data_IF_270423154576
#
_entry.id   IF_270423154576
#
_cell.length_a   1.000
_cell.length_b   1.000
_cell.length_c   1.000
_cell.angle_alpha   90.00
_cell.angle_beta   90.00
_cell.angle_gamma   90.00
#
_symmetry.space_group_name_H-M   'P 1'
#
loop_
_entity.id
_entity.type
_entity.pdbx_description
1 polymer ?
#
# COMPACT_ATOMS: atom_id res chain seq x y z
N UNK A 1 -19.64 30.14 -27.01
CA UNK A 1 -20.50 29.20 -26.48
C UNK A 1 -19.30 28.01 -27.01
N UNK A 2 -18.77 27.53 -25.56
CA UNK A 2 -19.10 26.17 -25.22
C UNK A 2 -18.03 25.34 -26.23
N UNK A 3 -17.12 24.00 -25.30
CA UNK A 3 -16.98 24.13 -24.17
C UNK A 3 -16.94 22.14 -24.45
N UNK A 4 -15.46 21.86 -23.57
CA UNK A 4 -15.63 19.93 -23.93
C UNK A 4 -14.73 20.31 -25.34
N UNK A 5 -13.02 20.05 -25.79
CA UNK A 5 -12.88 18.25 -25.18
C UNK A 5 -11.22 18.78 -25.45
N UNK A 6 -10.85 19.27 -24.22
CA UNK A 6 -9.38 19.06 -24.14
C UNK A 6 -9.32 19.14 -22.17
N UNK A 7 -9.71 17.84 -21.44
CA UNK A 7 -9.44 17.47 -20.61
C UNK A 7 -8.54 16.78 -21.04
N UNK A 8 -7.50 17.10 -21.41
CA UNK A 8 -6.15 15.80 -21.41
C UNK A 8 -5.79 14.95 -20.00
N UNK A 9 -4.84 13.76 -20.20
CA UNK A 9 -4.45 13.53 -19.03
C UNK A 9 -3.56 14.80 -18.24
N UNK A 10 -3.58 14.85 -16.99
CA UNK A 10 -2.26 15.25 -16.44
C UNK A 10 -2.90 15.42 -14.72
N UNK A 11 -3.23 13.89 -14.83
CA UNK A 11 -3.79 13.75 -12.98
C UNK A 11 -2.19 13.41 -12.43
N UNK A 12 -1.37 14.93 -12.30
CA UNK A 12 0.23 13.74 -11.68
C UNK A 12 0.28 15.11 -10.37
N UNK A 13 0.26 14.97 -9.38
CA UNK A 13 0.66 15.38 -8.15
C UNK A 13 -0.42 16.73 -7.43
N UNK A 14 -1.28 16.28 -6.84
CA UNK A 14 -1.14 16.44 -5.59
C UNK A 14 -1.19 18.11 -4.67
N UNK A 15 -1.58 18.97 -5.41
CA UNK A 15 -1.98 20.14 -5.11
C UNK A 15 -3.05 20.63 -4.85
N UNK A 16 -3.76 20.46 -3.37
CA UNK A 16 -5.29 21.11 -3.01
C UNK A 16 -5.22 22.59 -2.84
N UNK A 17 -5.42 22.75 -4.02
CA UNK A 17 -6.12 24.48 -4.17
C UNK A 17 -7.08 24.38 -3.45
N UNK A 18 -7.75 24.63 -2.54
CA UNK A 18 -8.54 25.65 -1.97
C UNK A 18 -9.14 26.58 -3.31
N UNK A 19 -10.41 26.68 -3.57
CA UNK A 19 -11.07 27.64 -4.49
C UNK A 19 -10.67 29.05 -3.60
N UNK A 20 -9.30 29.78 -4.18
CA UNK A 20 -9.36 31.14 -4.31
C UNK A 20 -8.31 31.77 -5.55
N UNK A 21 -9.09 31.94 -6.37
CA UNK A 21 -7.94 32.58 -7.69
C UNK A 21 -6.82 32.32 -8.35
N UNK A 22 -7.91 31.44 -9.27
CA UNK A 22 -7.64 30.69 -10.83
C UNK A 22 -6.86 31.51 -11.83
N UNK A 23 -6.19 32.75 -11.46
CA UNK A 23 -5.46 33.81 -12.10
C UNK A 23 -4.21 34.02 -11.91
N UNK A 24 -3.82 33.13 -10.95
CA UNK A 24 -2.21 33.22 -9.88
C UNK A 24 -1.89 32.13 -10.78
N UNK A 25 -2.53 31.06 -11.05
CA UNK A 25 -1.66 30.21 -11.53
C UNK A 25 -1.28 30.12 -13.12
N UNK A 26 -2.15 31.10 -13.87
CA UNK A 26 -1.23 31.74 -15.15
C UNK A 26 -0.13 32.13 -15.07
N UNK A 27 -0.19 33.28 -13.69
CA UNK A 27 0.83 33.95 -14.00
C UNK A 27 2.15 33.72 -13.55
N UNK A 28 1.89 32.13 -12.69
CA UNK A 28 2.94 31.29 -11.91
C UNK A 28 4.06 30.98 -13.15
N UNK A 29 2.99 30.44 -14.23
CA UNK A 29 3.32 29.21 -15.47
C UNK A 29 4.04 30.20 -16.03
N UNK A 30 4.18 31.48 -16.78
CA UNK A 30 4.33 32.28 -17.23
C UNK A 30 5.64 32.69 -16.63
N UNK A 31 5.86 33.07 -15.21
CA UNK A 31 6.67 33.77 -14.69
C UNK A 31 7.78 32.84 -14.87
N UNK A 32 7.62 31.39 -14.76
CA UNK A 32 8.32 29.99 -14.60
C UNK A 32 9.05 30.32 -16.29
N UNK A 33 8.60 30.32 -17.36
CA UNK A 33 8.93 30.27 -19.11
C UNK A 33 9.67 31.28 -19.00
N UNK A 34 9.59 32.42 -18.57
CA UNK A 34 10.08 33.47 -18.58
C UNK A 34 10.97 33.34 -18.18
N UNK A 35 11.36 32.54 -17.60
CA UNK A 35 12.47 32.67 -16.64
C UNK A 35 13.23 33.32 -14.98
N UNK A 36 11.87 34.02 -15.04
CA UNK A 36 11.93 35.00 -13.77
C UNK A 36 11.60 34.60 -12.56
N UNK A 37 10.87 33.43 -12.31
CA UNK A 37 11.28 32.36 -10.83
C UNK A 37 11.70 31.45 -11.49
N UNK A 38 13.24 31.42 -10.33
CA UNK A 38 13.73 29.52 -10.59
C UNK A 38 12.96 28.48 -9.43
N UNK A 39 12.02 27.62 -10.04
CA UNK A 39 11.95 26.83 -9.48
C UNK A 39 13.07 25.81 -9.07
N UNK A 40 14.35 26.30 -7.84
CA UNK A 40 14.71 25.17 -6.79
C UNK A 40 13.71 23.63 -6.73
N UNK A 41 14.33 22.67 -7.72
CA UNK A 41 13.66 21.41 -7.60
C UNK A 41 13.88 21.03 -6.12
N UNK A 42 12.40 20.90 -5.31
CA UNK A 42 13.06 20.32 -4.08
C UNK A 42 12.74 18.62 -4.60
N UNK A 43 14.48 18.28 -5.03
CA UNK A 43 14.56 16.58 -4.76
C UNK A 43 14.09 16.47 -3.52
N UNK A 44 13.51 16.46 -2.83
CA UNK A 44 12.96 15.54 -1.98
C UNK A 44 11.44 14.54 -1.73
N UNK A 45 12.10 14.01 -2.87
CA UNK A 45 11.60 12.13 -2.92
C UNK A 45 12.42 11.70 -2.02
N UNK A 46 12.00 11.74 -0.85
CA UNK A 46 12.46 10.00 0.01
C UNK A 46 12.69 9.23 -1.01
N UNK A 47 13.79 8.22 -1.47
CA UNK A 47 14.01 7.08 -1.53
C UNK A 47 13.30 6.33 -0.51
N UNK A 48 11.63 6.28 -0.05
CA UNK A 48 11.49 5.37 0.82
C UNK A 48 11.53 3.99 -0.10
N UNK A 49 12.70 3.34 1.19
CA UNK A 49 12.87 1.76 1.07
C UNK A 49 12.05 1.07 0.14
N UNK A 50 11.95 0.69 -1.34
CA UNK A 50 11.28 0.01 -1.74
C UNK A 50 10.74 -1.16 -0.38
N UNK A 51 9.31 -1.27 0.47
CA UNK A 51 9.13 -2.02 1.35
C UNK A 51 8.61 -3.26 0.17
N UNK A 52 9.45 -4.04 1.35
CA UNK A 52 9.65 -5.68 0.73
C UNK A 52 8.64 -6.34 1.19
N UNK A 53 7.69 -7.29 0.67
CA UNK A 53 6.93 -8.21 1.72
C UNK A 53 7.30 -9.58 1.05
N UNK A 54 7.20 -10.61 1.65
CA UNK A 54 7.29 -11.93 1.68
C UNK A 54 5.94 -12.04 1.55
N UNK A 55 5.70 -12.75 0.46
CA UNK A 55 3.96 -13.83 0.30
C UNK A 55 4.78 -15.38 -0.51
N UNK A 56 3.74 -15.87 0.50
CA UNK A 56 3.12 -17.36 -0.36
C UNK A 56 1.80 -17.61 -0.34
N UNK A 57 1.81 -18.82 -1.38
CA UNK A 57 0.49 -18.96 -1.63
C UNK A 57 -0.37 -20.60 -1.55
N UNK A 58 -1.40 -20.93 -0.90
CA UNK A 58 -1.54 -22.25 -1.63
C UNK A 58 -3.16 -22.49 -2.01
N UNK A 59 -3.66 -23.22 -3.18
CA UNK A 59 -4.57 -23.44 -3.83
C UNK A 59 -5.58 -24.51 -3.21
N UNK A 60 -6.15 -24.57 -2.51
CA UNK A 60 -7.58 -25.72 -2.24
C UNK A 60 -8.62 -25.71 -3.05
N UNK A 61 -8.73 -26.47 -3.76
CA UNK A 61 -10.14 -26.45 -4.57
C UNK A 61 -10.41 -25.24 -5.20
N UNK A 62 -11.34 -24.39 -5.00
CA UNK A 62 -12.18 -22.98 -5.41
C UNK A 62 -11.23 -22.39 -5.06
N UNK A 63 -10.44 -22.11 -4.14
CA UNK A 63 -10.10 -21.37 -2.54
C UNK A 63 -8.34 -21.13 -2.88
N UNK A 64 -8.17 -19.50 -2.81
CA UNK A 64 -6.56 -19.65 -2.51
C UNK A 64 -6.15 -18.81 -1.61
N UNK A 65 -5.30 -19.29 -0.43
CA UNK A 65 -5.16 -18.76 0.65
C UNK A 65 -3.66 -18.18 0.08
N UNK A 66 -3.73 -16.55 0.78
CA UNK A 66 -2.27 -15.95 0.58
C UNK A 66 -2.02 -15.25 1.89
N UNK A 67 -1.09 -15.84 2.30
CA UNK A 67 0.10 -15.30 3.66
C UNK A 67 1.00 -14.07 3.11
N UNK A 68 0.91 -13.48 3.80
CA UNK A 68 2.37 -12.06 3.54
C UNK A 68 2.66 -11.79 4.68
N UNK A 69 3.96 -11.11 5.11
CA UNK A 69 4.54 -10.52 5.99
C UNK A 69 5.76 -9.27 5.29
N UNK A 70 5.63 -8.23 6.18
CA UNK A 70 6.90 -7.23 6.08
C UNK A 70 8.29 -7.93 6.35
N UNK A 71 9.25 -7.86 5.34
CA UNK A 71 10.46 -8.25 5.28
C UNK A 71 11.30 -8.92 6.48
N UNK A 72 10.66 -7.91 7.34
CA UNK A 72 12.13 -7.96 8.44
C UNK A 72 11.71 -8.86 9.50
N UNK A 73 10.74 -9.33 9.58
CA UNK A 73 9.91 -9.97 10.68
C UNK A 73 10.36 -11.20 10.33
N UNK A 74 10.28 -11.94 8.83
CA UNK A 74 10.55 -13.19 8.43
C UNK A 74 11.19 -13.92 9.66
N UNK A 75 11.47 -15.34 10.22
CA UNK A 75 11.55 -15.93 11.02
C UNK A 75 11.40 -15.59 12.30
N UNK A 76 10.86 -14.17 12.86
CA UNK A 76 10.52 -13.90 14.34
C UNK A 76 9.32 -14.36 14.81
N UNK A 77 9.94 -14.88 15.86
CA UNK A 77 8.62 -15.33 17.49
C UNK A 77 8.13 -14.17 17.89
N UNK A 78 6.59 -14.40 17.77
CA UNK A 78 5.95 -12.95 18.14
C UNK A 78 5.03 -13.69 19.47
N UNK A 79 4.64 -12.73 20.58
CA UNK A 79 3.97 -13.33 21.28
C UNK A 79 3.03 -12.04 22.02
N UNK A 80 1.61 -12.74 22.75
CA UNK A 80 0.99 -11.57 23.37
C UNK A 80 0.05 -12.62 24.07
N UNK A 81 0.25 -12.27 25.50
CA UNK A 81 -0.53 -13.02 26.27
C UNK A 81 -0.15 -14.90 25.83
N UNK A 82 -1.30 -15.46 25.89
CA UNK A 82 -1.17 -16.78 25.34
C UNK A 82 -1.02 -17.06 23.95
N UNK A 83 -0.96 -16.00 22.83
CA UNK A 83 -1.01 -16.25 21.48
C UNK A 83 0.54 -16.32 21.08
N UNK A 84 0.91 -17.03 20.77
CA UNK A 84 2.65 -17.40 19.97
C UNK A 84 2.20 -17.84 18.61
N UNK A 85 3.00 -16.51 17.80
CA UNK A 85 3.20 -17.31 16.42
C UNK A 85 4.87 -17.39 16.00
N UNK A 86 5.15 -17.80 14.96
CA UNK A 86 6.49 -17.94 14.09
C UNK A 86 6.20 -17.22 12.91
N UNK A 87 6.53 -16.36 12.20
CA UNK A 87 6.95 -15.92 11.17
C UNK A 87 7.57 -17.05 10.03
N UNK A 88 7.41 -17.98 10.27
CA UNK A 88 8.15 -18.81 9.57
C UNK A 88 8.61 -18.84 8.13
N UNK A 89 9.28 -19.52 7.53
CA UNK A 89 10.16 -19.10 6.22
C UNK A 89 9.64 -20.27 5.74
N UNK A 90 8.78 -21.13 6.23
CA UNK A 90 8.18 -22.31 5.41
C UNK A 90 6.63 -21.99 4.82
N UNK A 91 6.18 -21.03 5.83
CA UNK A 91 4.62 -20.78 5.68
C UNK A 91 4.99 -19.24 5.02
N UNK A 92 5.62 -18.37 5.51
CA UNK A 92 5.60 -16.84 5.07
C UNK A 92 6.57 -16.58 3.94
N UNK A 93 7.39 -17.06 4.05
CA UNK A 93 8.92 -17.18 3.35
C UNK A 93 8.78 -17.73 1.64
N UNK A 94 7.96 -17.23 1.09
CA UNK A 94 7.68 -16.80 -0.55
C UNK A 94 8.75 -16.19 -1.30
N UNK A 95 8.23 -15.82 -2.04
CA UNK A 95 8.42 -14.65 -3.06
C UNK A 95 8.53 -13.21 -2.24
N UNK A 96 9.90 -12.66 -2.52
CA UNK A 96 10.07 -11.50 -2.18
C UNK A 96 9.74 -10.52 -3.14
N UNK A 97 8.34 -9.34 -2.88
CA UNK A 97 7.76 -8.56 -3.49
C UNK A 97 7.61 -7.18 -3.34
N UNK A 98 7.22 -5.98 -3.90
CA UNK A 98 6.93 -4.89 -3.86
C UNK A 98 5.84 -4.56 -3.25
N UNK A 99 5.30 -3.34 -2.86
CA UNK A 99 4.02 -3.39 -2.42
C UNK A 99 2.82 -3.08 -3.59
N UNK A 100 2.91 -3.31 -4.68
CA UNK A 100 2.53 -3.48 -6.07
C UNK A 100 1.94 -4.87 -6.08
N UNK A 101 2.94 -5.46 -6.17
CA UNK A 101 3.09 -6.73 -6.16
C UNK A 101 1.99 -7.52 -5.59
N UNK A 102 2.70 -7.33 -4.10
CA UNK A 102 1.55 -7.41 -2.96
C UNK A 102 0.31 -7.54 -2.95
N UNK A 103 0.13 -6.40 -3.40
CA UNK A 103 -1.54 -6.03 -3.19
C UNK A 103 -2.06 -6.77 -4.69
N UNK A 104 -1.52 -6.88 -5.42
CA UNK A 104 -2.30 -7.80 -6.28
C UNK A 104 -2.88 -9.19 -5.96
N UNK A 105 -1.58 -9.98 -5.12
CA UNK A 105 -1.88 -11.19 -4.81
C UNK A 105 -3.01 -10.96 -3.22
N UNK A 106 -2.78 -9.93 -2.44
CA UNK A 106 -4.15 -9.82 -1.55
C UNK A 106 -5.64 -9.89 -2.13
N UNK A 107 -5.44 -9.10 -3.14
CA UNK A 107 -7.13 -8.92 -3.85
C UNK A 107 -7.63 -10.58 -4.45
N UNK A 108 -6.24 -11.23 -4.98
CA UNK A 108 -6.90 -12.37 -5.40
C UNK A 108 -7.37 -13.58 -4.35
N UNK A 109 -6.94 -13.26 -2.98
CA UNK A 109 -7.32 -13.73 -1.55
C UNK A 109 -8.30 -14.59 -1.46
N UNK A 110 -9.28 -15.66 -1.42
CA UNK A 110 -10.00 -15.95 -0.62
C UNK A 110 -10.15 -16.55 0.99
N UNK A 111 -8.22 -16.13 1.25
CA UNK A 111 -8.13 -16.80 2.54
C UNK A 111 -6.93 -15.97 2.37
N UNK A 112 -7.03 -14.66 3.70
CA UNK A 112 -5.96 -13.93 3.84
C UNK A 112 -5.22 -14.16 5.01
N UNK A 113 -3.91 -13.99 5.08
CA UNK A 113 -3.52 -13.91 6.62
C UNK A 113 -2.05 -13.36 6.76
N UNK A 114 -2.00 -12.29 6.98
CA UNK A 114 -0.61 -11.15 7.17
C UNK A 114 -0.53 -11.02 8.09
N UNK A 115 0.93 -10.21 8.37
CA UNK A 115 1.19 -9.62 9.82
C UNK A 115 2.59 -8.88 9.46
N UNK A 116 2.70 -7.78 10.30
CA UNK A 116 3.59 -6.70 9.77
C UNK A 116 2.83 -5.25 9.78
N UNK A 117 3.59 -4.21 9.96
CA UNK A 117 2.48 -2.81 10.13
C UNK A 117 2.38 -2.53 8.70
N UNK A 118 3.69 -2.77 7.79
CA UNK A 118 3.30 -2.34 6.30
C UNK A 118 2.68 -3.04 5.56
N UNK A 119 2.82 -4.04 5.92
CA UNK A 119 1.33 -5.18 5.12
C UNK A 119 0.21 -4.96 5.17
N UNK A 120 -0.10 -4.87 7.06
CA UNK A 120 -1.71 -4.47 7.52
C UNK A 120 -1.88 -3.38 7.00
N UNK A 121 -1.26 -2.64 7.02
CA UNK A 121 -1.54 -0.79 6.37
C UNK A 121 -1.85 -1.06 5.17
N UNK A 122 -0.84 -1.30 4.15
CA UNK A 122 -1.58 -1.81 2.58
C UNK A 122 -2.56 -2.25 2.29
N UNK A 123 -2.83 -3.39 3.10
CA UNK A 123 -4.58 -4.34 3.31
C UNK A 123 -5.55 -2.86 3.51
N UNK A 124 -5.39 -2.81 4.79
CA UNK A 124 -5.99 -1.78 5.28
C UNK A 124 -6.66 -0.09 4.54
N UNK A 125 -5.84 0.10 3.89
CA UNK A 125 -5.78 1.36 3.01
C UNK A 125 -6.35 0.94 1.35
N UNK A 126 -6.10 0.05 1.48
CA UNK A 126 -6.80 -1.07 -0.18
C UNK A 126 -7.86 -1.39 0.25
N UNK A 127 -9.00 -1.19 1.39
CA UNK A 127 -10.17 -1.73 1.72
C UNK A 127 -10.06 -3.29 1.72
N UNK A 128 -9.27 -4.03 1.81
CA UNK A 128 -9.37 -5.36 2.02
C UNK A 128 -9.30 -6.07 3.42
N UNK A 129 -9.21 -5.35 4.45
CA UNK A 129 -10.05 -5.76 5.40
C UNK A 129 -10.44 -4.60 6.23
N UNK A 130 -11.06 -4.75 7.88
CA UNK A 130 -11.64 -4.20 8.00
C UNK A 130 -10.62 -3.86 9.47
N UNK A 131 -10.58 -2.46 10.31
CA UNK A 131 -10.04 -2.13 11.47
C UNK A 131 -9.88 -2.89 12.70
N UNK A 132 -10.76 -3.45 12.57
CA UNK A 132 -11.70 -4.28 13.68
C UNK A 132 -11.38 -5.83 13.91
N UNK A 133 -10.27 -6.81 12.04
CA UNK A 133 -10.11 -7.43 12.02
C UNK A 133 -8.42 -7.28 12.45
N UNK A 134 -7.97 -6.55 13.19
CA UNK A 134 -6.50 -5.86 13.15
C UNK A 134 -6.47 -6.17 14.82
N UNK A 135 -5.50 -7.20 15.01
CA UNK A 135 -4.91 -7.40 16.39
C UNK A 135 -3.37 -7.27 16.61
N UNK A 136 -3.15 -7.26 18.03
CA UNK A 136 -1.27 -7.04 18.24
C UNK A 136 -0.98 -8.45 18.91
N UNK A 137 0.17 -8.55 17.86
CA UNK A 137 0.93 -10.09 18.34
C UNK A 137 2.49 -9.76 18.34
N UNK A 138 2.97 -9.50 19.85
CA UNK A 138 4.37 -8.99 19.72
C UNK A 138 4.56 -8.06 19.41
N UNK A 139 3.43 -7.11 19.25
CA UNK A 139 3.75 -5.82 18.39
C UNK A 139 3.79 -5.59 17.18
N UNK A 140 3.42 -6.36 16.75
CA UNK A 140 2.76 -6.52 15.01
C UNK A 140 1.80 -6.53 15.21
N UNK A 141 0.87 -5.98 13.64
CA UNK A 141 -0.70 -6.17 13.44
C UNK A 141 -0.28 -7.31 13.07
N UNK A 142 -2.00 -7.61 13.11
CA UNK A 142 -1.99 -8.93 12.19
C UNK A 142 -3.26 -8.76 12.09
N UNK A 143 -4.05 -9.73 10.40
CA UNK A 143 -5.25 -9.54 10.34
C UNK A 143 -5.46 -10.61 9.27
N UNK A 144 -6.89 -11.09 9.74
CA UNK A 144 -6.95 -12.80 9.07
C UNK A 144 -8.65 -12.48 8.36
N UNK A 145 -8.31 -12.41 7.19
CA UNK A 145 -10.12 -12.74 6.31
C UNK A 145 -10.27 -14.14 5.37
N UNK A 146 -11.58 -14.51 6.08
CA UNK A 146 -11.80 -15.40 4.70
C UNK A 146 -12.97 -15.11 3.92
N UNK A 147 -13.08 -15.37 2.61
CA UNK A 147 -14.12 -15.07 1.77
C UNK A 147 -14.91 -16.00 1.73
N UNK A 148 -16.24 -16.04 2.04
CA UNK A 148 -17.26 -17.37 2.01
C UNK A 148 -17.76 -16.84 0.15
N UNK A 149 -17.56 -17.83 -0.44
CA UNK A 149 -18.20 -17.66 -1.57
C UNK A 149 -19.42 -19.03 -1.53
N UNK A 150 -20.71 -18.53 -1.04
CA UNK A 150 -21.69 -19.60 -1.25
C UNK A 150 -22.23 -19.93 -2.50
#
# INVERSE_FOLDING_TARGET
MLRLMLYAQFVVQGILISQRSVELQYWFALLVELGLVLVAGCSGLSESSESKFYINFWRYGKDLMVVACDSEILGAKLESGNLRITVSKEFYGGMLVDSHEALNYLRSASIMNIIGVRIVKLALEAGLIHKDAIIIIGGQPHAQFIRVNL
#
